data_IF_740177323569
#
_entry.id   IF_740177323569
#
_cell.length_a   1.000
_cell.length_b   1.000
_cell.length_c   1.000
_cell.angle_alpha   90.00
_cell.angle_beta   90.00
_cell.angle_gamma   90.00
#
_symmetry.space_group_name_H-M   'P 1'
#
loop_
_entity.id
_entity.type
_entity.pdbx_description
1 polymer ?
#
# COMPACT_ATOMS: atom_id res chain seq x y z
N UNK A 1 -26.81 17.34 -14.04
CA UNK A 1 -25.81 16.81 -13.13
C UNK A 1 -26.56 15.82 -12.62
N UNK A 2 -26.33 13.99 -12.60
CA UNK A 2 -26.94 13.15 -11.88
C UNK A 2 -26.79 13.53 -10.37
N UNK A 3 -28.12 13.39 -10.15
CA UNK A 3 -28.22 13.55 -7.87
C UNK A 3 -28.68 11.98 -7.54
N UNK A 4 -28.17 11.67 -7.37
CA UNK A 4 -27.63 10.15 -6.56
C UNK A 4 -29.41 10.25 -5.73
N UNK A 5 -29.58 9.26 -5.82
CA UNK A 5 -30.98 8.84 -4.92
C UNK A 5 -31.00 9.04 -2.83
N UNK A 6 -29.59 8.82 -3.20
CA UNK A 6 -29.08 8.65 -1.64
C UNK A 6 -27.75 9.59 -1.14
N UNK A 7 -27.73 10.26 -0.03
CA UNK A 7 -26.44 10.48 -0.12
C UNK A 7 -25.01 10.11 -0.21
N UNK A 8 -23.60 10.43 -0.50
CA UNK A 8 -22.80 9.46 -0.29
C UNK A 8 -22.29 8.49 1.36
N UNK A 9 -22.09 7.79 1.29
CA UNK A 9 -21.96 7.13 2.51
C UNK A 9 -20.28 7.81 3.91
N UNK A 10 -21.27 8.35 4.39
CA UNK A 10 -20.12 8.82 5.45
C UNK A 10 -19.65 8.13 6.66
N UNK A 11 -18.50 8.32 7.01
CA UNK A 11 -17.85 7.32 7.74
C UNK A 11 -17.85 8.19 9.35
N UNK A 12 -18.40 9.29 9.81
CA UNK A 12 -18.79 10.19 10.57
C UNK A 12 -19.69 10.31 10.95
N UNK A 13 -20.97 9.03 10.62
CA UNK A 13 -22.18 8.81 10.87
C UNK A 13 -22.10 7.52 12.02
N UNK A 14 -22.16 7.57 13.43
CA UNK A 14 -22.10 6.09 13.78
C UNK A 14 -22.57 4.93 13.78
N UNK A 15 -21.84 4.43 13.72
CA UNK A 15 -21.61 2.75 13.19
C UNK A 15 -20.46 2.20 11.63
N UNK A 16 -20.40 3.44 11.07
CA UNK A 16 -19.50 3.28 9.68
C UNK A 16 -18.42 3.64 9.63
N UNK A 17 -17.85 4.03 11.06
CA UNK A 17 -16.19 3.98 11.60
C UNK A 17 -15.31 3.14 11.61
N UNK A 18 -15.68 2.01 11.58
CA UNK A 18 -15.23 0.41 12.10
C UNK A 18 -14.49 -0.10 11.37
N UNK A 19 -14.63 0.24 9.49
CA UNK A 19 -14.33 0.04 8.48
C UNK A 19 -13.04 0.94 8.53
N UNK A 20 -12.99 1.98 8.84
CA UNK A 20 -11.92 3.09 8.69
C UNK A 20 -11.12 2.77 9.03
N UNK A 21 -11.23 2.64 11.05
CA UNK A 21 -10.38 2.36 11.88
C UNK A 21 -9.60 0.81 12.12
N UNK A 22 -10.59 -0.12 11.97
CA UNK A 22 -10.38 -1.32 11.94
C UNK A 22 -9.22 -1.76 10.32
N UNK A 23 -10.31 -1.71 9.21
CA UNK A 23 -9.93 -2.70 8.22
C UNK A 23 -8.65 -1.97 7.29
N UNK A 24 -8.89 -0.85 7.09
CA UNK A 24 -7.72 0.02 6.37
C UNK A 24 -6.55 -0.13 6.87
N UNK A 25 -6.37 0.35 8.24
CA UNK A 25 -4.79 0.12 8.66
C UNK A 25 -4.18 -1.52 8.56
N UNK A 26 -5.06 -2.63 8.72
CA UNK A 26 -4.84 -4.18 8.48
C UNK A 26 -4.48 -4.38 6.93
N UNK A 27 -5.55 -3.74 6.04
CA UNK A 27 -4.84 -3.92 4.63
C UNK A 27 -4.21 -3.28 4.24
N UNK A 28 -3.98 -2.02 4.35
CA UNK A 28 -2.67 -1.05 3.59
C UNK A 28 -1.08 -1.85 4.75
N UNK A 29 -1.36 -2.29 5.64
CA UNK A 29 -0.37 -3.21 6.10
C UNK A 29 -0.26 -4.67 5.39
N UNK A 30 -0.83 -5.16 5.01
CA UNK A 30 -0.74 -6.11 4.23
C UNK A 30 -0.26 -6.19 3.29
N UNK A 31 -0.76 -5.33 2.18
CA UNK A 31 -0.21 -4.78 0.71
C UNK A 31 1.60 -4.21 1.12
N UNK A 32 1.96 -3.74 2.29
CA UNK A 32 3.07 -3.42 2.57
C UNK A 32 4.35 -5.34 2.34
N UNK A 33 3.14 -5.77 3.35
CA UNK A 33 4.13 -7.12 4.17
C UNK A 33 4.22 -8.01 2.75
N UNK A 34 3.30 -8.27 1.54
CA UNK A 34 3.52 -8.79 0.49
C UNK A 34 4.26 -7.84 -0.46
N UNK A 35 4.36 -6.77 -0.77
CA UNK A 35 5.41 -6.01 -1.58
C UNK A 35 7.18 -6.57 -0.77
N UNK A 36 7.20 -6.22 0.79
CA UNK A 36 8.37 -6.96 1.37
C UNK A 36 8.62 -8.09 1.27
N UNK A 37 7.94 -8.99 1.27
CA UNK A 37 7.96 -10.58 0.99
C UNK A 37 8.58 -10.99 -0.58
N UNK A 38 7.99 -10.11 -1.61
CA UNK A 38 8.59 -10.02 -2.58
C UNK A 38 9.58 -9.73 -2.76
N UNK A 39 10.04 -8.70 -2.27
CA UNK A 39 11.12 -7.94 -2.41
C UNK A 39 12.47 -8.99 -2.25
N UNK A 40 12.13 -9.38 -0.61
CA UNK A 40 13.28 -10.40 0.33
C UNK A 40 13.17 -11.01 -0.64
N UNK A 41 12.42 -12.03 -1.30
CA UNK A 41 12.60 -13.07 -2.43
C UNK A 41 13.46 -12.72 -3.84
N UNK A 42 12.86 -12.06 -3.99
CA UNK A 42 13.50 -11.22 -5.43
C UNK A 42 15.23 -10.63 -4.98
N UNK A 43 15.48 -10.34 -4.18
CA UNK A 43 16.80 -9.63 -3.52
C UNK A 43 17.18 -11.04 -2.76
N UNK A 44 16.91 -12.44 -2.25
CA UNK A 44 18.10 -13.64 -2.39
C UNK A 44 17.93 -14.58 -3.75
N UNK A 45 17.21 -14.28 -4.52
CA UNK A 45 17.17 -14.78 -5.85
C UNK A 45 18.33 -14.14 -6.82
N UNK A 46 18.58 -13.17 -6.75
CA UNK A 46 19.48 -12.20 -7.25
C UNK A 46 21.20 -12.38 -7.24
N UNK A 47 21.60 -13.48 -6.23
CA UNK A 47 22.94 -14.16 -6.45
C UNK A 47 22.86 -15.34 -7.53
N UNK A 48 21.48 -16.00 -7.24
CA UNK A 48 21.86 -16.92 -8.27
C UNK A 48 21.51 -17.01 -10.06
N UNK A 49 21.40 -15.13 -10.08
CA UNK A 49 21.21 -15.42 -11.68
C UNK A 49 22.73 -14.56 -12.38
N UNK A 50 22.84 -15.65 -13.39
CA UNK A 50 24.33 -14.95 -14.30
C UNK A 50 24.07 -14.03 -15.15
N UNK A 51 22.17 -14.10 -15.58
CA UNK A 51 22.71 -12.42 -16.53
C UNK A 51 22.31 -11.67 -15.68
N UNK A 52 23.43 -10.48 -16.39
CA UNK A 52 23.63 -8.90 -15.71
C UNK A 52 22.12 -8.13 -16.21
N UNK A 53 21.78 -8.14 -17.04
CA UNK A 53 20.31 -7.79 -17.41
C UNK A 53 19.19 -7.87 -16.20
N UNK A 54 19.20 -9.81 -16.45
CA UNK A 54 18.16 -9.96 -15.20
C UNK A 54 17.79 -9.14 -13.97
N UNK A 55 19.68 -8.95 -13.76
CA UNK A 55 19.84 -8.96 -12.54
C UNK A 55 18.91 -6.78 -12.43
N UNK A 56 19.51 -6.36 -13.34
CA UNK A 56 18.98 -5.37 -13.45
C UNK A 56 17.62 -4.80 -13.05
N UNK A 57 16.66 -5.57 -14.21
CA UNK A 57 15.84 -5.49 -13.74
C UNK A 57 15.37 -5.98 -12.58
N UNK A 58 15.65 -7.00 -11.57
CA UNK A 58 14.99 -7.48 -10.46
C UNK A 58 15.58 -5.97 -9.49
N UNK A 59 16.79 -4.98 -9.68
CA UNK A 59 16.94 -4.28 -8.65
C UNK A 59 15.99 -3.08 -8.92
N UNK A 60 16.03 -3.02 -10.03
CA UNK A 60 14.65 -1.79 -10.43
C UNK A 60 13.16 -1.89 -10.21
N UNK A 61 12.79 -3.28 -10.07
CA UNK A 61 11.24 -4.02 -9.45
C UNK A 61 11.92 -4.06 -7.58
N UNK A 62 12.90 -3.94 -7.39
CA UNK A 62 12.76 -4.28 -5.71
C UNK A 62 12.99 -2.29 -5.13
N UNK A 63 13.59 -1.80 -5.99
CA UNK A 63 13.61 0.09 -5.89
C UNK A 63 11.83 0.70 -5.98
N UNK A 64 11.44 0.50 -7.20
CA UNK A 64 10.05 0.63 -7.03
C UNK A 64 8.81 -0.39 -5.95
N UNK A 65 9.29 -1.13 -5.29
CA UNK A 65 8.41 -1.87 -4.53
C UNK A 65 8.99 -0.66 -3.24
N UNK A 66 10.08 -0.60 -2.50
CA UNK A 66 10.77 0.45 -2.20
C UNK A 66 9.13 1.70 -2.15
N UNK A 67 9.65 1.75 -3.21
CA UNK A 67 8.99 3.06 -3.38
C UNK A 67 7.36 3.35 -2.92
N UNK A 68 6.56 2.06 -3.24
CA UNK A 68 5.34 2.05 -2.96
C UNK A 68 5.50 2.10 -1.43
N UNK A 69 5.73 1.46 -0.98
CA UNK A 69 5.77 0.58 0.39
C UNK A 69 6.13 2.10 1.44
N UNK A 70 6.70 3.10 0.73
CA UNK A 70 7.19 4.49 1.33
C UNK A 70 5.49 5.28 0.97
N UNK A 71 4.79 4.90 -0.28
CA UNK A 71 4.19 5.61 -0.36
C UNK A 71 2.63 5.50 0.34
N UNK A 72 2.43 3.98 0.63
CA UNK A 72 1.44 3.37 1.25
C UNK A 72 1.52 3.71 2.70
N UNK A 73 3.16 3.03 3.11
CA UNK A 73 2.92 3.71 4.46
C UNK A 73 2.40 5.41 4.88
N UNK A 74 3.24 6.49 4.31
CA UNK A 74 2.77 7.82 4.42
C UNK A 74 1.23 7.58 4.24
N UNK A 75 -0.03 7.29 3.05
CA UNK A 75 -1.13 7.07 3.23
C UNK A 75 -1.53 6.73 4.78
N UNK A 76 -0.96 5.60 5.11
CA UNK A 76 -1.27 4.54 6.63
C UNK A 76 -1.18 5.82 7.88
N UNK A 77 0.04 6.46 7.61
CA UNK A 77 0.07 7.24 8.56
C UNK A 77 -0.74 8.61 8.67
N UNK A 78 -1.24 8.85 7.75
CA UNK A 78 -1.98 10.43 7.49
C UNK A 78 -3.32 10.06 7.72
N UNK A 79 -3.67 8.77 7.37
CA UNK A 79 -5.32 8.08 7.95
C UNK A 79 -5.18 8.44 9.10
N UNK A 80 -4.28 7.62 9.92
CA UNK A 80 -4.33 7.36 11.15
C UNK A 80 -4.36 8.88 12.08
N UNK A 81 -4.10 9.65 11.80
CA UNK A 81 -4.50 11.07 12.17
C UNK A 81 -5.63 12.18 11.47
N UNK A 82 -6.07 11.31 10.88
CA UNK A 82 -6.77 12.20 10.00
C UNK A 82 -6.33 13.42 9.36
N UNK A 83 -5.45 13.46 8.82
CA UNK A 83 -5.01 14.33 7.95
C UNK A 83 -6.01 14.06 6.59
N UNK A 84 -5.93 15.78 5.73
CA UNK A 84 -6.62 15.49 4.67
C UNK A 84 -6.07 15.07 3.66
N UNK A 85 -6.85 14.54 2.56
CA UNK A 85 -6.14 13.84 1.52
C UNK A 85 -5.54 14.82 0.57
N UNK A 86 -3.96 14.87 0.23
CA UNK A 86 -3.26 15.79 -0.99
C UNK A 86 -3.57 14.82 -2.37
#
# INVERSE_FOLDING_TARGET
>A
MFKAPYPPWDFTIKGSFETVIKRWPVILTGIIDNIYCRNHDLGVSIRDKTDEAEKATIEEIITEGKAIIGLVGQVKYDMARNRPLE
#
